data_IF_118649772199
#
_entry.id   IF_118649772199
#
_cell.length_a   1.000
_cell.length_b   1.000
_cell.length_c   1.000
_cell.angle_alpha   90.00
_cell.angle_beta   90.00
_cell.angle_gamma   90.00
#
_symmetry.space_group_name_H-M   'P 1'
#
loop_
_entity.id
_entity.type
_entity.pdbx_description
1 polymer ?
#
# COMPACT_ATOMS: atom_id res chain seq x y z
N UNK A 1 -1.90 0.21 -36.21
CA UNK A 1 -2.79 -0.59 -36.40
C UNK A 1 -3.29 -1.53 -37.29
N UNK A 2 -3.70 -2.28 -37.63
CA UNK A 2 -3.79 -3.34 -38.58
C UNK A 2 -4.60 -3.62 -39.41
N UNK A 3 -4.50 -2.65 -40.96
CA UNK A 3 -5.72 -2.73 -41.59
C UNK A 3 -6.85 -4.41 -42.01
N UNK A 4 -5.83 -5.04 -41.89
CA UNK A 4 -6.39 -6.46 -42.03
C UNK A 4 -7.07 -7.26 -40.74
N UNK A 5 -6.80 -6.58 -39.63
CA UNK A 5 -7.55 -6.82 -38.43
C UNK A 5 -8.62 -6.18 -38.45
N UNK A 6 -8.68 -5.32 -38.82
CA UNK A 6 -10.25 -4.34 -38.55
C UNK A 6 -11.01 -4.41 -39.83
N UNK A 7 -10.38 -5.12 -41.00
CA UNK A 7 -11.84 -5.45 -41.90
C UNK A 7 -11.62 -6.94 -41.75
N UNK A 8 -11.28 -7.92 -40.86
CA UNK A 8 -11.42 -9.37 -40.45
C UNK A 8 -12.84 -9.01 -39.66
N UNK A 9 -12.36 -7.79 -38.45
CA UNK A 9 -13.24 -7.39 -37.43
C UNK A 9 -14.93 -7.10 -38.24
N UNK A 10 -14.53 -6.14 -39.06
CA UNK A 10 -15.60 -5.55 -39.40
C UNK A 10 -16.55 -6.70 -40.08
N UNK A 11 -15.87 -7.61 -41.32
CA UNK A 11 -16.92 -8.80 -41.59
C UNK A 11 -17.12 -9.87 -40.92
N UNK A 12 -16.29 -9.74 -40.10
CA UNK A 12 -16.72 -10.76 -38.73
C UNK A 12 -18.37 -10.52 -37.61
N UNK A 13 -18.33 -9.28 -37.69
CA UNK A 13 -19.43 -8.55 -36.96
C UNK A 13 -20.58 -8.50 -37.69
N UNK A 14 -20.21 -8.08 -39.20
CA UNK A 14 -21.32 -8.10 -39.98
C UNK A 14 -22.03 -9.68 -40.40
N UNK A 15 -20.88 -10.96 -40.59
CA UNK A 15 -21.53 -11.87 -40.58
C UNK A 15 -21.96 -12.49 -39.66
N UNK A 16 -21.60 -12.02 -38.11
CA UNK A 16 -22.26 -12.37 -36.99
C UNK A 16 -23.45 -11.66 -36.49
N UNK A 17 -24.11 -10.26 -37.10
CA UNK A 17 -25.17 -9.68 -37.15
C UNK A 17 -25.94 -10.28 -37.92
N UNK A 18 -25.51 -10.75 -39.11
CA UNK A 18 -26.31 -11.41 -40.31
C UNK A 18 -26.47 -13.19 -39.76
N UNK A 19 -25.88 -13.95 -38.97
CA UNK A 19 -26.20 -15.00 -39.04
C UNK A 19 -25.89 -14.97 -37.18
N UNK A 20 -26.99 -15.99 -36.69
CA UNK A 20 -26.90 -16.13 -34.90
C UNK A 20 -25.92 -16.92 -34.51
N UNK A 21 -25.03 -16.51 -35.06
CA UNK A 21 -23.55 -17.59 -34.46
C UNK A 21 -22.46 -16.44 -34.74
N UNK A 22 -21.55 -16.97 -33.38
CA UNK A 22 -21.35 -16.98 -32.25
C UNK A 22 -20.14 -16.51 -31.54
N UNK A 23 -20.07 -15.54 -30.73
CA UNK A 23 -18.84 -15.15 -30.32
C UNK A 23 -18.10 -16.30 -29.59
N UNK A 24 -18.85 -17.33 -29.25
CA UNK A 24 -18.16 -18.58 -28.78
C UNK A 24 -17.37 -19.01 -29.73
N UNK A 25 -17.40 -19.13 -30.99
CA UNK A 25 -17.04 -19.55 -32.09
C UNK A 25 -15.70 -18.94 -32.19
N UNK A 26 -15.53 -17.32 -31.84
CA UNK A 26 -14.53 -17.15 -32.63
C UNK A 26 -13.14 -17.45 -30.99
N UNK A 27 -14.50 -17.18 -29.58
CA UNK A 27 -12.76 -17.11 -28.63
C UNK A 27 -12.64 -18.51 -28.68
N UNK A 28 -13.46 -19.74 -28.88
CA UNK A 28 -12.52 -21.19 -29.77
C UNK A 28 -11.74 -21.39 -30.66
N UNK A 29 -11.50 -20.30 -31.80
CA UNK A 29 -10.92 -20.60 -32.83
C UNK A 29 -9.77 -19.74 -32.04
N UNK A 30 -9.67 -18.50 -31.22
CA UNK A 30 -8.24 -17.80 -30.82
C UNK A 30 -7.62 -19.34 -29.68
N UNK A 31 -8.30 -19.74 -29.31
CA UNK A 31 -7.79 -20.87 -27.96
C UNK A 31 -7.90 -22.41 -29.08
N UNK A 32 -8.02 -23.08 -29.71
CA UNK A 32 -8.37 -24.12 -30.32
C UNK A 32 -7.41 -24.31 -31.53
N UNK A 33 -7.41 -22.66 -32.53
CA UNK A 33 -6.67 -22.17 -34.08
C UNK A 33 -7.71 -22.88 -35.16
N UNK A 34 -6.95 -22.79 -35.85
CA UNK A 34 -7.69 -22.93 -37.35
C UNK A 34 -8.24 -24.39 -37.93
N UNK A 35 -8.43 -25.09 -36.55
CA UNK A 35 -8.65 -26.76 -37.32
C UNK A 35 -10.59 -26.27 -36.87
N UNK A 36 -10.59 -26.01 -36.23
CA UNK A 36 -12.40 -26.28 -35.63
C UNK A 36 -13.29 -25.44 -36.04
N UNK A 37 -13.00 -24.29 -36.98
CA UNK A 37 -13.74 -23.44 -37.30
C UNK A 37 -13.58 -22.78 -39.17
N UNK A 38 -14.31 -23.43 -39.99
CA UNK A 38 -14.38 -23.51 -41.35
C UNK A 38 -14.20 -21.93 -42.17
N UNK A 39 -15.36 -21.39 -41.19
CA UNK A 39 -15.76 -19.91 -41.97
C UNK A 39 -15.02 -19.00 -41.61
N UNK A 40 -14.61 -19.13 -40.26
CA UNK A 40 -13.43 -17.93 -39.59
C UNK A 40 -11.67 -18.25 -39.99
N UNK A 41 -11.68 -19.43 -40.10
CA UNK A 41 -10.50 -20.04 -40.70
C UNK A 41 -10.33 -19.24 -42.25
N UNK A 42 -11.44 -19.72 -43.15
CA UNK A 42 -11.77 -19.07 -44.34
C UNK A 42 -11.50 -17.41 -44.71
N UNK A 43 -12.25 -17.02 -43.39
CA UNK A 43 -11.99 -15.23 -43.80
C UNK A 43 -10.65 -15.09 -42.89
N UNK A 44 -9.75 -15.68 -42.28
CA UNK A 44 -8.56 -15.46 -42.26
C UNK A 44 -7.79 -15.57 -43.29
N UNK A 45 -7.46 -16.72 -43.88
CA UNK A 45 -7.10 -16.70 -44.86
C UNK A 45 -6.91 -15.80 -46.30
N UNK A 46 -8.14 -15.43 -46.25
CA UNK A 46 -8.27 -14.45 -47.26
C UNK A 46 -7.96 -12.98 -46.50
N UNK A 47 -7.99 -12.83 -46.03
CA UNK A 47 -7.29 -11.08 -45.70
C UNK A 47 -5.59 -11.02 -45.23
N UNK A 48 -5.50 -12.44 -44.97
CA UNK A 48 -4.12 -12.44 -44.08
C UNK A 48 -2.87 -13.08 -45.70
N UNK A 49 -4.01 -13.70 -46.85
CA UNK A 49 -3.37 -13.54 -48.49
C UNK A 49 -2.34 -15.05 -48.26
N UNK A 50 -3.46 -15.97 -47.32
CA UNK A 50 -2.89 -17.38 -47.56
C UNK A 50 -3.84 -18.33 -48.70
N UNK A 51 -4.61 -17.98 -49.00
CA UNK A 51 -5.64 -18.07 -49.63
C UNK A 51 -4.77 -18.82 -51.26
N UNK A 52 -3.71 -18.34 -51.54
CA UNK A 52 -3.34 -18.22 -52.54
C UNK A 52 -2.15 -19.40 -52.45
N UNK A 53 -1.60 -19.81 -51.16
CA UNK A 53 -0.78 -21.12 -50.79
C UNK A 53 -1.18 -21.79 -50.78
N UNK A 54 -0.79 -23.29 -51.36
CA UNK A 54 -1.17 -24.49 -50.62
C UNK A 54 -0.99 -24.99 -49.43
N UNK A 55 -2.06 -25.50 -48.65
CA UNK A 55 -2.01 -25.55 -47.27
C UNK A 55 -0.85 -26.65 -46.75
N UNK A 56 -0.32 -27.33 -47.77
CA UNK A 56 0.59 -28.25 -47.18
C UNK A 56 2.39 -28.05 -47.76
N UNK A 57 2.33 -26.69 -47.94
CA UNK A 57 3.76 -26.04 -48.07
C UNK A 57 4.28 -25.52 -47.02
N UNK A 58 5.28 -25.45 -46.91
CA UNK A 58 5.97 -25.02 -45.48
C UNK A 58 6.21 -23.45 -45.85
N UNK A 59 5.91 -22.82 -46.58
CA UNK A 59 5.39 -21.73 -46.92
C UNK A 59 4.18 -20.82 -46.65
N UNK A 60 3.32 -21.76 -46.55
CA UNK A 60 2.29 -21.75 -45.90
C UNK A 60 2.15 -21.68 -44.43
N UNK A 61 2.83 -22.89 -44.07
CA UNK A 61 2.89 -22.75 -42.54
C UNK A 61 3.70 -21.34 -41.86
N UNK A 62 4.41 -21.00 -42.17
CA UNK A 62 5.19 -20.22 -41.86
C UNK A 62 4.90 -19.21 -41.70
N UNK A 63 3.77 -18.48 -43.31
CA UNK A 63 3.09 -16.81 -43.38
C UNK A 63 1.58 -17.39 -42.33
N UNK A 64 1.29 -18.13 -42.09
CA UNK A 64 0.12 -18.65 -40.67
C UNK A 64 0.24 -18.61 -39.62
N UNK A 65 1.66 -18.71 -39.53
CA UNK A 65 2.10 -18.52 -38.02
C UNK A 65 2.38 -17.20 -37.90
N UNK A 66 3.51 -16.47 -38.99
CA UNK A 66 3.33 -15.02 -38.48
C UNK A 66 2.17 -14.21 -38.56
N UNK A 67 0.86 -14.71 -39.26
CA UNK A 67 -0.24 -13.52 -39.40
C UNK A 67 -1.00 -13.86 -38.41
N UNK A 68 -0.56 -15.57 -37.16
CA UNK A 68 -1.65 -15.27 -36.62
C UNK A 68 -0.64 -14.54 -35.41
N UNK A 69 0.28 -14.44 -35.33
CA UNK A 69 1.14 -13.69 -34.04
C UNK A 69 0.88 -12.43 -34.40
N UNK A 70 1.04 -11.67 -35.84
CA UNK A 70 0.87 -10.06 -36.11
C UNK A 70 -0.69 -9.83 -35.37
N UNK A 71 -1.70 -10.82 -36.27
CA UNK A 71 -3.07 -10.81 -35.64
C UNK A 71 -3.09 -10.71 -33.82
N UNK A 72 -2.57 -11.50 -33.44
CA UNK A 72 -2.70 -11.94 -31.96
C UNK A 72 -2.31 -10.48 -31.31
N UNK A 73 -1.14 -10.12 -31.49
CA UNK A 73 -0.50 -8.40 -31.20
C UNK A 73 -1.74 -7.69 -31.32
N UNK A 74 -1.83 -7.03 -32.61
CA UNK A 74 -2.66 -6.00 -33.13
C UNK A 74 -3.99 -6.13 -32.40
N UNK A 75 -4.25 -7.29 -32.19
CA UNK A 75 -5.69 -7.75 -31.89
C UNK A 75 -5.68 -6.88 -29.45
N UNK A 76 -4.56 -7.27 -28.96
CA UNK A 76 -4.34 -7.05 -27.78
C UNK A 76 -3.91 -5.54 -27.53
N UNK A 77 -3.41 -5.43 -28.90
CA UNK A 77 -3.33 -3.41 -28.96
C UNK A 77 -4.45 -2.67 -28.88
N UNK A 78 -4.78 -3.38 -29.78
CA UNK A 78 -6.60 -3.00 -30.30
C UNK A 78 -7.52 -2.71 -28.83
N UNK A 79 -7.49 -3.69 -27.99
CA UNK A 79 -8.58 -4.33 -27.13
C UNK A 79 -7.57 -3.37 -25.89
N UNK A 80 -6.45 -3.37 -25.75
CA UNK A 80 -5.93 -2.51 -24.79
C UNK A 80 -5.97 -1.25 -25.07
N UNK A 81 -6.40 -0.40 -26.36
CA UNK A 81 -6.88 1.13 -26.35
C UNK A 81 -8.07 1.44 -26.17
N UNK A 82 -8.98 0.12 -26.17
CA UNK A 82 -10.43 0.18 -25.98
C UNK A 82 -10.22 -0.09 -24.65
N UNK A 83 -9.26 0.05 -23.75
CA UNK A 83 -9.60 -0.40 -22.04
C UNK A 83 -10.19 -0.99 -21.82
N UNK A 84 -10.20 -2.40 -22.87
CA UNK A 84 -10.67 -3.86 -22.59
C UNK A 84 -9.58 -4.34 -21.77
N UNK A 85 -10.12 -4.99 -20.52
CA UNK A 85 -9.24 -6.04 -19.52
C UNK A 85 -9.71 -7.35 -19.55
N UNK A 86 -8.76 -8.53 -19.79
CA UNK A 86 -8.95 -9.39 -19.67
C UNK A 86 -10.11 -9.88 -18.63
N UNK A 87 -10.66 -10.97 -18.70
CA UNK A 87 -11.52 -11.48 -17.54
C UNK A 87 -10.94 -11.86 -16.38
N UNK A 88 -9.65 -12.89 -16.67
CA UNK A 88 -9.06 -13.10 -15.73
C UNK A 88 -8.63 -11.88 -14.50
N UNK A 89 -8.42 -10.93 -15.13
CA UNK A 89 -7.18 -9.64 -14.66
C UNK A 89 -8.38 -9.01 -13.96
N UNK A 90 -9.58 -8.80 -14.38
CA UNK A 90 -10.98 -8.53 -13.80
C UNK A 90 -11.31 -9.07 -12.05
N UNK A 91 -11.54 -10.80 -12.74
CA UNK A 91 -11.73 -11.44 -11.42
C UNK A 91 -10.70 -11.77 -10.43
N UNK A 92 -9.12 -11.47 -10.84
CA UNK A 92 -8.16 -10.98 -9.99
C UNK A 92 -8.28 -9.55 -9.20
N UNK A 93 -8.95 -9.09 -9.33
CA UNK A 93 -9.13 -7.90 -9.15
C UNK A 93 -10.34 -7.60 -8.28
N UNK A 94 -11.73 -8.58 -8.74
CA UNK A 94 -12.78 -8.64 -7.48
C UNK A 94 -12.47 -9.33 -6.55
N UNK A 95 -11.10 -10.50 -6.51
CA UNK A 95 -11.09 -10.78 -5.33
C UNK A 95 -10.11 -10.43 -4.44
N UNK A 96 -9.48 -9.71 -4.66
CA UNK A 96 -8.31 -8.59 -4.33
C UNK A 96 -9.42 -7.56 -3.41
N UNK A 97 -10.31 -6.95 -4.30
CA UNK A 97 -11.44 -6.12 -3.46
C UNK A 97 -11.76 -6.63 -2.35
N UNK A 98 -12.64 -7.79 -2.44
CA UNK A 98 -13.51 -8.77 -1.86
C UNK A 98 -12.67 -8.93 -0.47
N UNK A 99 -11.57 -9.45 -0.63
CA UNK A 99 -10.32 -9.56 0.45
C UNK A 99 -9.91 -8.18 1.66
N UNK A 100 -10.08 -7.15 0.50
CA UNK A 100 -9.84 -5.67 1.05
C UNK A 100 -11.08 -5.11 1.92
N UNK A 101 -12.50 -5.57 1.72
CA UNK A 101 -13.41 -5.21 1.95
C UNK A 101 -13.53 -5.55 3.20
N UNK A 102 -12.97 -7.32 3.13
CA UNK A 102 -13.06 -8.11 4.38
C UNK A 102 -12.16 -7.62 5.72
N UNK A 103 -10.97 -7.39 5.10
CA UNK A 103 -9.81 -6.65 6.11
C UNK A 103 -10.34 -4.95 6.73
N UNK A 104 -11.05 -4.25 5.74
CA UNK A 104 -11.64 -2.91 6.03
C UNK A 104 -12.87 -3.09 7.01
N UNK A 105 -13.40 -4.20 7.22
CA UNK A 105 -14.63 -4.56 8.00
C UNK A 105 -13.71 -4.59 9.90
N UNK A 106 -13.12 -5.81 9.49
CA UNK A 106 -12.14 -6.35 10.57
C UNK A 106 -11.46 -4.97 11.20
N UNK A 107 -10.96 -3.94 10.93
CA UNK A 107 -10.05 -2.93 11.40
C UNK A 107 -11.43 -2.18 11.38
N UNK A 108 -12.47 -1.85 11.56
CA UNK A 108 -13.70 -1.24 11.64
C UNK A 108 -14.16 -1.81 12.79
N UNK A 109 -14.08 -2.63 13.04
CA UNK A 109 -14.76 -3.48 13.93
C UNK A 109 -13.66 -3.61 15.42
N UNK A 110 -12.80 -3.70 15.18
CA UNK A 110 -11.42 -3.08 15.77
C UNK A 110 -11.27 -1.77 16.66
N UNK A 111 -11.38 -0.91 15.77
CA UNK A 111 -11.33 0.39 16.03
C UNK A 111 -12.67 0.78 16.76
N UNK A 112 -13.33 0.38 16.54
CA UNK A 112 -14.89 0.66 17.20
C UNK A 112 -14.79 -0.06 18.72
N UNK A 113 -14.10 -1.34 18.53
CA UNK A 113 -13.61 -1.84 19.76
C UNK A 113 -13.00 -1.19 20.89
N UNK A 114 -11.43 -0.85 20.24
CA UNK A 114 -10.57 0.05 21.03
C UNK A 114 -11.27 1.66 21.39
N UNK A 115 -12.02 2.25 20.60
CA UNK A 115 -12.79 3.12 20.73
C UNK A 115 -13.63 3.16 22.16
N UNK A 116 -14.54 1.96 22.34
CA UNK A 116 -14.75 1.49 23.36
C UNK A 116 -14.30 1.28 24.49
N UNK A 117 -13.23 0.61 24.40
CA UNK A 117 -12.37 0.55 25.42
C UNK A 117 -12.02 1.44 26.04
N UNK A 118 -11.58 2.63 25.00
CA UNK A 118 -10.97 3.81 25.14
C UNK A 118 -11.79 4.64 26.35
N UNK A 119 -13.10 4.44 25.54
CA UNK A 119 -14.21 5.75 26.28
C UNK A 119 -14.92 4.97 28.19
N UNK A 120 -14.21 3.01 28.11
CA UNK A 120 -14.62 2.94 28.84
C UNK A 120 -13.79 2.93 30.32
N UNK A 121 -12.61 2.93 29.63
CA UNK A 121 -10.92 3.29 30.37
C UNK A 121 -11.05 4.65 31.06
N UNK A 122 -12.00 5.24 30.89
CA UNK A 122 -11.86 6.68 31.40
C UNK A 122 -10.80 7.88 31.30
N UNK A 123 -10.63 8.01 29.78
CA UNK A 123 -9.83 9.64 29.60
C UNK A 123 -10.68 10.28 30.45
N UNK A 124 -11.56 10.70 30.59
CA UNK A 124 -12.52 11.79 31.48
C UNK A 124 -11.76 11.66 33.00
N UNK A 125 -11.56 10.46 33.37
CA UNK A 125 -11.09 10.34 35.06
C UNK A 125 -9.16 10.61 35.17
N UNK A 126 -8.87 10.00 33.87
CA UNK A 126 -7.14 10.84 33.93
C UNK A 126 -7.26 12.28 34.00
N UNK A 127 -8.05 12.69 33.16
CA UNK A 127 -8.42 14.56 32.38
C UNK A 127 -8.69 15.14 34.10
N UNK A 128 -9.41 14.39 34.90
CA UNK A 128 -9.53 14.73 36.08
C UNK A 128 -8.78 14.82 37.19
N UNK A 129 -7.98 13.27 37.08
CA UNK A 129 -7.00 13.39 38.26
C UNK A 129 -5.76 14.30 37.76
N UNK A 130 -5.50 14.71 36.46
CA UNK A 130 -4.58 15.94 36.23
C UNK A 130 -4.45 17.60 36.40
N UNK A 131 -6.49 17.51 36.61
CA UNK A 131 -6.71 19.00 36.87
C UNK A 131 -6.59 19.01 38.50
N UNK A 132 -7.14 18.10 38.77
CA UNK A 132 -6.68 17.86 40.43
C UNK A 132 -5.59 17.69 40.89
N UNK A 133 -4.17 17.38 40.54
CA UNK A 133 -3.14 17.71 40.77
C UNK A 133 -2.59 19.07 40.47
N UNK A 134 -2.87 19.19 39.35
CA UNK A 134 -2.49 20.31 38.81
C UNK A 134 -3.03 21.71 39.89
N UNK A 135 -4.26 21.66 40.56
CA UNK A 135 -4.54 22.59 41.44
C UNK A 135 -4.09 22.39 42.78
N UNK A 136 -3.76 21.18 43.18
CA UNK A 136 -3.04 20.92 44.47
C UNK A 136 -1.47 21.50 44.45
N UNK A 137 -0.79 21.09 43.32
CA UNK A 137 0.46 22.11 42.88
C UNK A 137 0.04 23.82 42.96
N UNK A 138 -0.77 24.09 42.35
CA UNK A 138 -0.88 25.33 42.38
C UNK A 138 -0.82 26.12 44.02
N UNK A 139 -1.98 25.55 44.77
CA UNK A 139 -2.44 25.52 45.97
C UNK A 139 -1.38 25.63 47.16
N UNK A 140 -0.37 24.53 46.45
CA UNK A 140 1.11 23.85 47.44
C UNK A 140 1.96 25.37 46.76
N UNK A 141 2.40 25.89 46.11
CA UNK A 141 2.92 27.13 45.35
C UNK A 141 2.21 28.05 45.68
N UNK A 142 1.02 28.17 45.86
CA UNK A 142 1.03 29.69 46.79
C UNK A 142 0.81 29.91 48.25
N UNK A 143 0.60 28.90 49.04
CA UNK A 143 1.45 28.60 50.16
C UNK A 143 2.37 29.04 50.58
N UNK A 144 4.03 28.50 49.49
CA UNK A 144 5.08 28.93 49.55
C UNK A 144 5.37 30.27 49.21
N UNK A 145 4.40 30.68 48.39
CA UNK A 145 5.08 32.09 47.67
C UNK A 145 4.56 33.16 48.90
N UNK A 146 3.07 33.07 49.70
CA UNK A 146 2.52 33.75 50.92
C UNK A 146 3.65 33.50 51.36
N UNK A 147 4.46 32.78 51.99
CA UNK A 147 5.16 32.06 53.19
C UNK A 147 6.42 32.74 52.83
N UNK A 148 6.86 32.94 52.01
CA UNK A 148 7.95 33.59 51.42
C UNK A 148 7.88 35.14 51.15
N UNK A 149 6.80 35.37 50.94
CA UNK A 149 6.23 37.54 49.95
C UNK A 149 5.38 37.40 51.46
N UNK A 150 4.81 37.36 52.50
CA UNK A 150 4.61 37.94 53.35
C UNK A 150 5.60 38.80 54.07
N UNK A 151 4.76 40.54 54.06
CA UNK A 151 5.37 41.67 54.24
C UNK A 151 5.78 41.73 55.86
N UNK A 152 6.76 41.75 55.98
CA UNK A 152 7.05 42.05 57.21
C UNK A 152 6.56 43.65 57.44
N UNK A 153 5.49 43.69 58.43
CA UNK A 153 5.60 45.25 59.38
C UNK A 153 6.02 45.18 60.62
N UNK A 154 6.92 46.37 61.01
CA UNK A 154 7.42 46.45 62.31
C UNK A 154 7.65 45.15 63.62
N UNK A 155 8.70 45.20 63.95
CA UNK A 155 10.15 46.39 64.37
C UNK A 155 11.16 46.03 64.81
N UNK A 156 12.31 46.40 64.21
CA UNK A 156 13.51 46.71 64.89
C UNK A 156 14.53 45.14 65.01
N UNK A 157 15.66 45.75 65.24
CA UNK A 157 16.84 45.58 65.32
C UNK A 157 18.11 44.54 64.74
N UNK A 158 18.66 44.88 63.91
CA UNK A 158 20.02 44.79 63.52
C UNK A 158 20.69 42.74 63.64
N UNK A 159 21.74 42.93 62.54
CA UNK A 159 22.27 41.85 62.25
C UNK A 159 21.81 40.88 61.43
N UNK A 160 22.57 40.31 60.18
CA UNK A 160 23.78 40.30 59.84
C UNK A 160 23.45 39.24 58.63
N UNK A 161 24.41 38.90 57.95
CA UNK A 161 24.56 38.57 56.08
C UNK A 161 23.85 37.14 56.69
N UNK A 162 24.13 36.86 54.94
CA UNK A 162 23.83 35.25 54.87
C UNK A 162 22.51 34.69 54.89
N UNK A 163 21.41 34.96 53.06
CA UNK A 163 21.04 33.68 52.75
C UNK A 163 20.90 34.00 51.17
N UNK A 164 21.86 34.44 50.39
CA UNK A 164 22.29 34.42 48.60
C UNK A 164 22.35 33.57 48.79
N UNK A 165 22.64 32.00 48.93
CA UNK A 165 23.89 30.92 48.23
C UNK A 165 22.43 29.86 48.24
N UNK A 166 21.49 29.82 49.20
CA UNK A 166 20.60 28.33 49.16
C UNK A 166 19.60 28.43 48.56
N UNK A 167 18.81 30.04 47.79
CA UNK A 167 18.05 29.83 46.85
C UNK A 167 18.87 29.58 45.34
N UNK A 168 19.78 30.30 45.44
CA UNK A 168 20.85 29.56 43.56
C UNK A 168 21.06 28.04 43.46
N UNK A 169 21.32 27.56 44.83
CA UNK A 169 22.00 26.06 44.61
C UNK A 169 20.26 25.06 43.68
N UNK A 170 19.37 25.63 44.79
CA UNK A 170 17.88 25.12 44.26
C UNK A 170 17.86 24.77 42.78
N UNK A 171 18.00 26.23 42.29
CA UNK A 171 17.14 26.36 40.88
C UNK A 171 18.46 26.07 40.28
N UNK A 172 19.74 26.26 40.37
CA UNK A 172 20.59 25.35 39.33
C UNK A 172 20.57 23.53 39.65
N UNK A 173 20.29 22.88 40.61
CA UNK A 173 19.84 22.05 40.92
C UNK A 173 18.96 20.85 39.93
N UNK A 174 17.50 21.97 39.69
CA UNK A 174 16.73 21.33 39.17
C UNK A 174 17.00 21.51 37.40
N UNK A 175 17.63 22.67 37.50
CA UNK A 175 17.71 22.59 36.35
C UNK A 175 18.78 21.80 34.91
N UNK A 176 19.28 21.26 36.04
CA UNK A 176 20.81 20.17 35.87
C UNK A 176 20.20 18.67 35.81
N UNK A 177 19.04 18.55 36.53
CA UNK A 177 18.74 17.31 36.22
C UNK A 177 17.44 17.06 35.20
N UNK A 178 16.43 17.99 34.64
CA UNK A 178 15.88 18.24 33.77
C UNK A 178 17.04 18.14 32.21
N UNK A 179 18.25 18.52 32.55
CA UNK A 179 18.83 18.76 31.28
C UNK A 179 19.20 17.75 31.19
N UNK A 180 19.95 16.59 32.30
CA UNK A 180 20.23 15.14 32.28
C UNK A 180 18.89 14.24 31.65
N UNK A 181 17.73 14.34 32.05
CA UNK A 181 16.65 13.53 31.58
C UNK A 181 16.15 13.94 30.34
N UNK A 182 16.32 15.05 29.85
CA UNK A 182 16.30 15.35 28.21
C UNK A 182 17.60 14.68 27.25
N UNK A 183 18.86 14.73 28.17
CA UNK A 183 19.54 14.03 27.32
C UNK A 183 19.92 12.91 27.05
N UNK A 184 19.57 12.04 28.03
CA UNK A 184 18.72 10.63 28.45
C UNK A 184 17.86 10.10 27.02
N UNK A 185 16.87 10.58 26.71
CA UNK A 185 16.09 10.36 26.32
C UNK A 185 16.43 10.80 24.85
N UNK A 186 16.88 11.21 24.52
CA UNK A 186 17.48 11.62 23.11
C UNK A 186 19.00 10.39 22.66
N UNK A 187 19.85 10.29 23.73
CA UNK A 187 20.45 9.17 23.13
C UNK A 187 19.68 7.84 23.04
N UNK A 188 18.78 7.61 23.55
CA UNK A 188 17.98 6.14 24.12
C UNK A 188 17.03 5.89 21.90
N UNK A 189 16.87 7.37 22.06
CA UNK A 189 16.35 7.31 20.88
C UNK A 189 16.94 7.22 19.36
N UNK A 190 18.29 8.04 19.83
CA UNK A 190 19.43 7.46 18.96
C UNK A 190 20.06 5.96 18.42
N UNK A 191 19.66 5.62 19.68
CA UNK A 191 20.52 4.03 19.84
C UNK A 191 19.07 3.03 18.97
N UNK A 192 18.17 3.52 19.19
CA UNK A 192 16.72 2.61 18.52
C UNK A 192 16.92 2.65 17.06
N UNK A 193 17.66 3.70 16.21
CA UNK A 193 17.32 3.98 15.20
C UNK A 193 18.59 3.75 14.45
N UNK A 194 19.42 2.92 15.10
CA UNK A 194 20.86 2.78 14.53
C UNK A 194 20.65 0.88 14.31
N UNK A 195 19.53 -0.18 14.63
CA UNK A 195 20.03 -1.24 14.37
C UNK A 195 19.87 -1.11 12.76
N UNK A 196 20.77 -2.31 12.28
CA UNK A 196 20.40 -2.86 10.72
C UNK A 196 19.44 -4.07 10.62
N UNK A 197 18.53 -3.62 9.47
CA UNK A 197 17.85 -4.34 9.84
C UNK A 197 18.22 -5.73 8.62
N UNK A 198 18.24 -7.14 9.29
CA UNK A 198 18.59 -7.78 9.27
C UNK A 198 18.98 -8.46 7.23
N UNK A 199 20.37 -9.17 7.59
CA UNK A 199 20.86 -8.99 6.34
C UNK A 199 19.90 -10.44 5.45
N UNK A 200 19.00 -10.22 4.09
CA UNK A 200 18.83 -10.94 2.95
C UNK A 200 19.97 -12.40 2.55
N UNK A 201 20.22 -13.16 3.64
CA UNK A 201 20.69 -14.56 3.08
C UNK A 201 20.81 -14.59 1.82
N UNK A 202 21.64 -14.74 0.56
CA UNK A 202 21.47 -15.24 -0.74
C UNK A 202 22.10 -16.63 -0.29
N UNK A 203 20.97 -17.41 -0.40
CA UNK A 203 21.84 -19.07 -0.90
C UNK A 203 21.73 -19.20 -2.13
N UNK A 204 23.48 -18.89 -2.31
CA UNK A 204 24.10 -20.22 -3.61
C UNK A 204 24.08 -21.44 -3.15
N UNK A 205 23.32 -22.05 -4.48
CA UNK A 205 23.48 -23.58 -4.45
C UNK A 205 23.98 -23.49 -6.21
N UNK A 206 24.68 -23.47 -6.21
CA UNK A 206 25.49 -23.85 -7.46
C UNK A 206 26.21 -25.04 -6.91
N UNK A 207 25.79 -26.45 -7.42
CA UNK A 207 26.80 -27.08 -6.90
C UNK A 207 26.52 -28.94 -7.37
N UNK A 208 27.25 -28.73 -8.67
CA UNK A 208 27.23 -30.13 -9.96
C UNK A 208 28.32 -31.42 -9.16
N UNK A 209 27.40 -32.19 -9.01
CA UNK A 209 27.57 -33.42 -9.66
C UNK A 209 27.42 -34.19 -10.63
N UNK A 210 28.35 -34.67 -10.69
CA UNK A 210 28.35 -35.93 -12.23
C UNK A 210 28.51 -37.30 -11.54
N UNK A 211 28.33 -38.41 -12.55
CA UNK A 211 28.16 -39.64 -12.62
C UNK A 211 27.04 -40.36 -12.25
N UNK A 212 26.50 -41.14 -12.75
CA UNK A 212 27.50 -42.34 -13.60
C UNK A 212 26.04 -42.80 -14.75
#
# INVERSE_FOLDING_TARGET
MDENLLEFWGNFLLSTARKKKQVDDMTAWMQKGFNSFDDLSGMFRKFYGLDQLSEHSTEYKKMTEKAMEDFQKSFKEYMGSLAFVPKKEHLSLVDKYEKLKEKCADQEETIKHLKMLMNARGTDQLQEIIRDQGEVFQTMMKGFTQYFTAPEKAESSKEGGENKQETKTFSQHFNETEKSALAKKESENQQKNSKPKGGIKKDDRTGAKANH
#
